data_IF_004234720610
#
_entry.id   IF_004234720610
#
_cell.length_a   1.000
_cell.length_b   1.000
_cell.length_c   1.000
_cell.angle_alpha   90.00
_cell.angle_beta   90.00
_cell.angle_gamma   90.00
#
_symmetry.space_group_name_H-M   'P 1'
#
loop_
_entity.id
_entity.type
_entity.pdbx_description
1 polymer ?
#
# COMPACT_ATOMS: atom_id res chain seq x y z
N UNK A 1 2.14 6.83 -14.44
CA UNK A 1 1.58 7.64 -13.43
C UNK A 1 0.15 6.72 -13.07
N UNK A 2 -0.03 5.40 -13.85
CA UNK A 2 -1.32 4.93 -14.00
C UNK A 2 -1.67 4.32 -12.13
N UNK A 3 -0.80 3.86 -11.39
CA UNK A 3 -1.10 3.73 -9.98
C UNK A 3 -1.38 5.20 -9.28
N UNK A 4 -0.54 5.97 -9.43
CA UNK A 4 -1.03 7.55 -9.14
C UNK A 4 -2.54 7.71 -9.34
N UNK A 5 -2.82 7.54 -10.68
CA UNK A 5 -4.29 8.03 -11.12
C UNK A 5 -5.85 6.93 -10.75
N UNK A 6 -4.97 6.00 -10.58
CA UNK A 6 -5.81 4.51 -9.87
C UNK A 6 -6.28 5.01 -8.32
N UNK A 7 -4.80 5.46 -7.69
CA UNK A 7 -5.03 6.00 -6.24
C UNK A 7 -6.16 7.27 -6.17
N UNK A 8 -5.52 8.24 -6.88
CA UNK A 8 -6.40 9.49 -6.70
C UNK A 8 -7.68 9.27 -7.32
N UNK A 9 -8.09 8.35 -8.06
CA UNK A 9 -10.06 7.96 -8.47
C UNK A 9 -10.20 7.07 -7.44
N UNK A 10 -9.70 5.97 -6.83
CA UNK A 10 -10.09 5.49 -5.45
C UNK A 10 -10.08 6.60 -4.59
N UNK A 11 -9.19 7.52 -4.15
CA UNK A 11 -9.51 8.83 -3.13
C UNK A 11 -11.01 9.82 -3.09
N UNK A 12 -11.56 9.23 -4.30
CA UNK A 12 -13.12 10.05 -5.09
C UNK A 12 -13.82 8.91 -4.76
N UNK A 13 -13.69 7.92 -4.40
CA UNK A 13 -14.52 6.47 -4.44
C UNK A 13 -14.38 6.15 -2.56
N UNK A 14 -15.24 4.58 -3.10
CA UNK A 14 -15.22 3.98 -1.24
C UNK A 14 -13.48 3.12 -1.71
N UNK A 15 -12.92 3.60 -0.65
CA UNK A 15 -12.11 2.58 0.13
C UNK A 15 -11.94 1.37 0.38
N UNK A 16 -13.32 0.68 0.62
CA UNK A 16 -13.98 -0.71 0.67
C UNK A 16 -13.40 -1.56 0.56
N UNK A 17 -12.98 -1.76 -1.40
CA UNK A 17 -12.97 -2.51 -2.40
C UNK A 17 -11.18 -2.56 -1.98
N UNK A 18 -10.31 -1.61 -1.88
CA UNK A 18 -9.23 -1.99 -1.52
C UNK A 18 -9.06 -2.10 -0.31
N UNK A 19 -9.50 -2.16 0.92
CA UNK A 19 -9.82 -2.98 2.41
C UNK A 19 -9.88 -4.12 2.15
N UNK A 20 -10.84 -4.66 1.28
CA UNK A 20 -11.01 -5.91 0.79
C UNK A 20 -10.29 -7.13 0.23
N UNK A 21 -9.13 -6.47 -0.49
CA UNK A 21 -8.45 -7.45 -1.08
C UNK A 21 -6.70 -7.66 -1.22
N UNK A 22 -6.30 -7.25 -0.50
CA UNK A 22 -4.89 -6.84 -0.52
C UNK A 22 -3.98 -7.58 0.92
N UNK A 23 -4.74 -8.47 1.53
CA UNK A 23 -3.49 -8.91 2.70
C UNK A 23 -2.46 -10.21 2.14
N UNK A 24 -1.11 -9.80 2.01
CA UNK A 24 -0.08 -10.66 1.43
C UNK A 24 0.03 -11.38 3.01
N UNK A 25 -0.16 -12.87 3.13
CA UNK A 25 0.68 -13.71 3.67
C UNK A 25 1.89 -14.00 3.71
N UNK A 26 2.94 -13.47 4.38
CA UNK A 26 4.13 -13.98 4.43
C UNK A 26 4.47 -14.87 5.52
N UNK A 27 5.12 -16.26 4.93
CA UNK A 27 5.49 -17.25 6.08
C UNK A 27 6.79 -16.86 6.37
N UNK A 28 6.60 -17.50 8.26
CA UNK A 28 7.44 -17.11 9.37
C UNK A 28 8.60 -18.70 8.87
N UNK A 29 8.14 -19.36 8.54
CA UNK A 29 8.94 -20.68 8.78
C UNK A 29 8.30 -21.28 7.41
N UNK A 30 9.38 -22.61 7.15
CA UNK A 30 9.10 -23.73 5.96
C UNK A 30 8.01 -24.63 6.36
N UNK A 31 6.95 -24.82 5.26
CA UNK A 31 5.99 -25.70 5.82
C UNK A 31 4.69 -24.79 6.90
N UNK A 32 4.97 -23.68 6.09
CA UNK A 32 3.37 -22.77 7.39
C UNK A 32 2.60 -23.36 6.93
N UNK A 33 1.47 -23.94 7.94
CA UNK A 33 0.24 -24.65 7.21
C UNK A 33 -1.22 -24.04 8.05
N UNK A 34 -0.49 -23.54 9.37
CA UNK A 34 -1.68 -22.41 10.31
C UNK A 34 -1.81 -21.06 9.76
N UNK A 35 -2.74 -20.24 10.28
CA UNK A 35 -2.79 -18.76 10.11
C UNK A 35 -2.16 -18.50 10.76
N UNK A 36 -1.71 -18.59 12.03
CA UNK A 36 -0.95 -18.14 12.68
C UNK A 36 0.58 -18.53 12.35
N UNK A 37 1.00 -19.17 11.00
CA UNK A 37 2.35 -19.01 10.95
C UNK A 37 2.75 -17.96 10.10
N UNK A 38 1.73 -17.08 9.59
CA UNK A 38 1.98 -16.22 8.54
C UNK A 38 1.87 -14.92 9.41
N UNK A 39 2.42 -13.43 8.58
CA UNK A 39 2.63 -12.39 9.13
C UNK A 39 1.72 -12.10 8.15
N UNK A 40 0.36 -11.16 8.79
CA UNK A 40 -0.19 -10.79 7.11
C UNK A 40 0.35 -9.25 7.41
N UNK A 41 0.47 -9.02 5.65
CA UNK A 41 0.72 -7.44 5.00
C UNK A 41 -0.61 -6.99 4.45
N UNK A 42 -0.99 -5.82 5.39
CA UNK A 42 -1.55 -5.19 4.39
C UNK A 42 -1.35 -4.22 3.53
N UNK A 43 -1.56 -4.40 2.44
CA UNK A 43 -1.76 -3.79 1.48
C UNK A 43 -1.46 -1.92 1.45
N UNK A 44 -2.56 -1.73 1.73
CA UNK A 44 -3.39 -0.10 1.44
C UNK A 44 -2.61 0.83 2.27
N UNK A 45 -1.78 0.12 3.66
CA UNK A 45 -0.81 0.90 4.60
C UNK A 45 0.18 1.37 3.55
N UNK A 46 0.87 0.25 3.11
CA UNK A 46 1.86 0.29 1.60
C UNK A 46 1.65 0.95 0.64
N UNK A 47 0.56 0.88 -0.19
CA UNK A 47 0.15 2.14 -1.11
C UNK A 47 0.20 3.39 -0.72
N UNK A 48 -0.09 3.42 0.17
CA UNK A 48 -0.38 5.01 0.97
C UNK A 48 0.79 5.56 1.13
N UNK A 49 1.61 4.86 1.96
CA UNK A 49 3.15 5.14 2.18
C UNK A 49 4.24 5.32 1.22
N UNK A 50 3.74 4.11 0.07
CA UNK A 50 4.29 4.83 -1.37
C UNK A 50 4.06 6.13 -2.12
N UNK A 51 2.90 6.28 -2.18
CA UNK A 51 2.08 7.63 -3.19
C UNK A 51 2.49 8.77 -1.53
N UNK A 52 2.63 8.63 -0.62
CA UNK A 52 3.41 10.16 0.47
C UNK A 52 4.64 9.93 0.00
N UNK A 53 5.66 9.20 -0.49
CA UNK A 53 6.98 9.42 -0.20
C UNK A 53 7.31 9.47 -1.67
N UNK A 54 6.66 9.67 -2.66
CA UNK A 54 6.93 10.27 -3.86
C UNK A 54 6.52 11.89 -3.88
N UNK A 55 5.60 11.95 -3.28
CA UNK A 55 4.91 13.14 -3.09
C UNK A 55 6.12 13.89 -2.26
N UNK A 56 6.38 13.47 -1.31
CA UNK A 56 7.35 13.86 -0.52
C UNK A 56 8.80 14.29 -1.29
N UNK A 57 9.27 13.16 -2.09
CA UNK A 57 10.60 13.44 -3.13
C UNK A 57 9.97 14.54 -3.85
N UNK A 58 8.71 14.95 -4.46
CA UNK A 58 8.70 15.79 -6.21
C UNK A 58 7.73 17.32 -4.96
N UNK A 59 7.62 17.23 -3.47
CA UNK A 59 7.41 18.03 -3.17
C UNK A 59 9.26 18.89 -2.39
N UNK A 60 10.10 18.18 -2.24
CA UNK A 60 11.14 18.46 -1.95
C UNK A 60 12.22 19.29 -3.01
N UNK A 61 11.86 18.75 -4.14
CA UNK A 61 12.60 19.77 -5.05
C UNK A 61 11.98 21.21 -5.60
N UNK A 62 10.91 21.24 -5.24
CA UNK A 62 9.89 22.97 -5.32
C UNK A 62 9.96 23.62 -3.66
N UNK A 63 9.86 23.03 -2.80
CA UNK A 63 10.10 23.41 -1.30
C UNK A 63 11.69 24.36 -0.94
N UNK A 64 12.58 23.34 -1.94
CA UNK A 64 14.03 23.60 -1.42
C UNK A 64 14.48 24.25 -2.11
N UNK A 65 13.52 25.30 -3.44
CA UNK A 65 13.90 26.22 -4.25
C UNK A 65 13.40 27.79 -3.20
#
# INVERSE_FOLDING_TARGET
MAVFDHFYRLARGDFSNVNLVMIVLLPKKEGATTVGDYRPINLIHSVAKLVAKVLSRRLATVVNQ
#
